data_IF_994233145662
#
_entry.id   IF_994233145662
#
_cell.length_a   1.000
_cell.length_b   1.000
_cell.length_c   1.000
_cell.angle_alpha   90.00
_cell.angle_beta   90.00
_cell.angle_gamma   90.00
#
_symmetry.space_group_name_H-M   'P 1'
#
loop_
_entity.id
_entity.type
_entity.pdbx_description
1 polymer ?
#
# COMPACT_ATOMS: atom_id res chain seq x y z
N UNK A 1 15.39 0.72 23.41
CA UNK A 1 15.12 -0.54 23.24
C UNK A 1 13.86 -0.73 22.22
N UNK A 2 13.84 -0.64 21.21
CA UNK A 2 12.58 -2.01 20.81
C UNK A 2 12.66 -1.90 18.84
N UNK A 3 12.74 -3.11 18.48
CA UNK A 3 13.33 -3.33 17.61
C UNK A 3 12.34 -4.08 16.45
N UNK A 4 12.08 -3.07 15.25
CA UNK A 4 11.04 -3.38 13.72
C UNK A 4 11.90 -2.90 12.72
N UNK A 5 12.50 -3.70 11.91
CA UNK A 5 13.03 -3.83 10.67
C UNK A 5 12.90 -2.05 9.83
N UNK A 6 13.70 -1.67 10.15
CA UNK A 6 14.94 -1.37 8.80
C UNK A 6 14.61 -1.29 7.52
N UNK A 7 13.40 -0.19 7.10
CA UNK A 7 13.32 -0.09 6.18
C UNK A 7 12.98 1.65 6.12
N UNK A 8 14.36 2.47 5.71
CA UNK A 8 13.76 4.23 5.56
C UNK A 8 12.75 4.31 4.33
N UNK A 9 11.58 4.35 5.58
CA UNK A 9 10.51 5.83 4.55
C UNK A 9 11.13 6.32 4.81
N UNK A 10 11.36 7.17 3.26
CA UNK A 10 11.97 7.92 2.82
C UNK A 10 10.74 9.28 3.47
N UNK A 11 10.47 9.92 4.31
CA UNK A 11 9.80 11.49 4.77
C UNK A 11 8.33 11.22 3.92
N UNK A 12 7.87 10.02 3.56
CA UNK A 12 6.38 10.31 3.02
C UNK A 12 5.66 8.56 3.86
N UNK A 13 4.92 9.12 4.41
CA UNK A 13 4.26 7.61 5.09
C UNK A 13 3.86 6.64 4.42
N UNK A 14 3.91 5.59 4.72
CA UNK A 14 4.09 4.06 4.30
C UNK A 14 2.42 3.60 3.88
N UNK A 15 2.15 3.68 2.67
CA UNK A 15 0.84 3.34 2.24
C UNK A 15 0.32 1.97 2.95
N UNK A 16 -1.21 2.41 3.91
CA UNK A 16 -1.36 1.75 4.46
C UNK A 16 -1.62 1.97 6.05
N UNK A 17 -0.87 3.67 6.15
CA UNK A 17 -1.13 4.28 7.21
C UNK A 17 -1.15 5.80 7.24
N UNK A 18 -1.99 6.34 7.52
CA UNK A 18 -2.43 7.72 7.73
C UNK A 18 -1.96 8.28 9.10
N UNK A 19 -1.55 9.76 9.16
CA UNK A 19 -1.18 10.68 10.22
C UNK A 19 -2.87 10.91 10.78
N UNK A 20 -2.68 9.91 11.65
CA UNK A 20 -4.06 10.71 12.49
C UNK A 20 -3.91 12.30 12.53
N UNK A 21 -4.95 12.40 13.34
CA UNK A 21 -5.25 13.86 13.57
C UNK A 21 -4.92 14.73 14.82
N UNK A 22 -3.87 13.49 15.81
CA UNK A 22 -2.96 14.31 16.47
C UNK A 22 -1.47 14.29 15.76
N UNK A 23 -1.19 14.52 14.83
CA UNK A 23 0.06 14.53 13.70
C UNK A 23 0.84 13.50 14.14
N UNK A 24 0.55 12.37 15.26
CA UNK A 24 1.64 11.43 16.15
C UNK A 24 1.28 10.56 15.80
N UNK A 25 -0.21 10.03 15.71
CA UNK A 25 -0.59 8.40 15.70
C UNK A 25 -0.45 8.46 14.31
N UNK A 26 -0.18 7.10 14.13
CA UNK A 26 -0.10 6.34 12.35
C UNK A 26 -1.43 5.46 13.15
N UNK A 27 -2.64 5.89 12.87
CA UNK A 27 -3.61 5.06 12.12
C UNK A 27 -3.83 4.38 11.05
N UNK A 28 -4.17 3.22 11.43
CA UNK A 28 -4.29 2.19 10.05
C UNK A 28 -5.88 2.72 9.44
N UNK A 29 -5.48 3.08 8.23
CA UNK A 29 -6.94 3.37 6.96
C UNK A 29 -7.28 1.88 6.56
N UNK A 30 -8.30 1.60 7.42
CA UNK A 30 -9.39 0.29 6.66
C UNK A 30 -9.28 0.08 5.16
N UNK A 31 -9.83 0.95 4.77
CA UNK A 31 -9.56 1.26 3.45
C UNK A 31 -8.11 1.08 2.28
N UNK A 32 -7.34 1.63 3.07
CA UNK A 32 -5.86 1.45 2.30
C UNK A 32 -4.90 -0.19 2.96
N UNK A 33 -5.76 -0.68 3.65
CA UNK A 33 -5.41 -2.12 4.28
C UNK A 33 -6.11 -3.11 3.33
N UNK A 34 -7.23 -2.81 3.10
CA UNK A 34 -7.74 -3.45 2.08
C UNK A 34 -7.72 -3.49 1.16
N UNK A 35 -6.96 -1.92 0.39
CA UNK A 35 -6.26 -2.38 -0.85
C UNK A 35 -4.88 -3.17 -1.05
N UNK A 36 -4.07 -2.70 0.10
CA UNK A 36 -2.69 -3.30 0.50
C UNK A 36 -3.01 -5.21 0.71
N UNK A 37 -3.48 -5.15 1.03
CA UNK A 37 -4.01 -7.25 0.91
C UNK A 37 -4.70 -7.18 -0.52
N UNK A 38 -4.92 -6.48 -0.79
CA UNK A 38 -6.08 -6.87 -2.71
C UNK A 38 -4.57 -6.29 -3.48
N UNK A 39 -3.40 -5.85 -3.18
CA UNK A 39 -2.71 -5.53 -3.81
C UNK A 39 -1.71 -7.18 -3.56
N UNK A 40 -1.50 -7.49 -2.12
CA UNK A 40 -0.72 -9.07 -2.43
C UNK A 40 -1.30 -9.95 -2.89
N UNK A 41 -2.27 -10.13 -3.20
CA UNK A 41 -3.37 -11.62 -3.06
C UNK A 41 -3.19 -11.57 -4.94
N UNK A 42 -3.31 -10.21 -5.60
CA UNK A 42 -3.41 -10.04 -7.09
C UNK A 42 -1.62 -10.12 -7.46
N UNK A 43 -0.50 -9.62 -6.60
CA UNK A 43 0.67 -9.72 -6.95
C UNK A 43 1.20 -11.22 -6.87
N UNK A 44 0.56 -11.89 -5.80
CA UNK A 44 1.04 -13.48 -5.53
C UNK A 44 0.28 -14.32 -6.83
N UNK A 45 -0.89 -13.86 -7.11
CA UNK A 45 -1.62 -14.58 -8.58
C UNK A 45 -0.90 -14.02 -9.68
N UNK A 46 0.55 -13.38 -9.78
CA UNK A 46 1.76 -12.73 -10.85
C UNK A 46 1.25 -11.27 -11.75
N UNK A 47 0.32 -10.72 -11.39
CA UNK A 47 0.17 -9.73 -11.76
C UNK A 47 1.14 -8.32 -11.91
N UNK A 48 0.62 -7.59 -12.54
CA UNK A 48 2.05 -6.74 -12.91
C UNK A 48 1.50 -5.18 -11.89
N UNK A 49 2.56 -3.96 -11.83
CA UNK A 49 1.78 -3.07 -11.48
C UNK A 49 0.40 -2.42 -12.44
N UNK A 50 0.82 -2.34 -13.62
CA UNK A 50 -0.33 -2.11 -14.38
C UNK A 50 -1.71 -3.28 -14.35
N UNK A 51 -1.79 -4.03 -14.05
CA UNK A 51 -3.21 -4.75 -13.91
C UNK A 51 -3.71 -4.78 -12.43
N UNK A 52 -2.69 -4.61 -11.62
CA UNK A 52 -3.08 -4.11 -10.15
C UNK A 52 -4.08 -3.00 -10.37
N UNK A 53 -3.23 -2.06 -10.74
CA UNK A 53 -3.99 -0.66 -10.72
C UNK A 53 -5.24 -0.77 -11.39
N UNK A 54 -5.21 -1.09 -12.02
CA UNK A 54 -6.80 -1.04 -13.37
C UNK A 54 -7.44 -2.10 -12.38
N UNK A 55 -7.92 -3.30 -11.48
CA UNK A 55 -8.11 -4.13 -10.82
C UNK A 55 -8.76 -3.23 -9.67
N UNK A 56 -8.21 -2.29 -9.24
CA UNK A 56 -8.33 -2.09 -7.69
C UNK A 56 -8.79 -0.27 -8.12
N UNK A 57 -8.59 -0.17 -9.34
CA UNK A 57 -9.74 1.39 -9.64
C UNK A 57 -11.31 0.38 -10.37
N UNK A 58 -10.98 -0.64 -10.94
CA UNK A 58 -12.26 -1.05 -11.34
C UNK A 58 -13.46 -2.12 -10.15
N UNK A 59 -12.85 -2.41 -8.93
CA UNK A 59 -12.95 -3.06 -7.49
C UNK A 59 -13.52 -1.59 -6.76
N UNK A 60 -13.21 -0.20 -7.00
CA UNK A 60 -13.10 0.82 -6.33
C UNK A 60 -12.79 1.26 -5.32
N UNK A 61 -11.87 1.04 -5.24
CA UNK A 61 -10.59 1.38 -4.10
C UNK A 61 -9.91 2.75 -4.92
N UNK A 62 -9.57 3.37 -3.64
CA UNK A 62 -9.25 4.70 -3.82
C UNK A 62 -8.04 4.95 -3.82
N UNK A 63 -7.00 5.66 -4.44
CA UNK A 63 -5.66 6.18 -4.71
C UNK A 63 -5.84 7.12 -3.40
N UNK A 64 -4.63 7.58 -2.98
CA UNK A 64 -4.41 8.55 -2.04
C UNK A 64 -4.68 9.71 -2.59
N UNK A 65 -3.89 9.70 -4.49
CA UNK A 65 -3.87 10.75 -4.77
C UNK A 65 -5.24 10.99 -6.19
N UNK A 66 -4.66 11.45 -7.64
CA UNK A 66 -5.45 11.16 -8.42
C UNK A 66 -6.32 9.85 -9.42
N UNK A 67 -5.33 9.42 -9.12
CA UNK A 67 -4.81 7.56 -9.78
C UNK A 67 -4.07 7.07 -9.18
N UNK A 68 -4.37 5.64 -9.43
CA UNK A 68 -3.22 4.45 -8.86
C UNK A 68 -2.27 4.49 -10.30
N UNK A 69 -0.99 5.04 -9.49
CA UNK A 69 0.50 4.97 -10.07
C UNK A 69 0.91 3.51 -10.26
N UNK A 70 1.15 3.13 -11.54
CA UNK A 70 1.27 1.63 -11.68
C UNK A 70 2.92 1.05 -11.20
N UNK A 71 3.64 1.62 -11.31
CA UNK A 71 5.26 1.60 -10.66
C UNK A 71 5.15 1.70 -9.14
N UNK A 72 4.15 2.69 -8.77
CA UNK A 72 4.42 2.47 -6.96
C UNK A 72 3.21 1.16 -6.28
N UNK A 73 2.44 1.30 -6.91
CA UNK A 73 1.43 0.00 -7.30
C UNK A 73 2.40 -1.55 -6.90
N UNK A 74 2.80 -1.36 -8.33
CA UNK A 74 4.18 -2.54 -8.29
C UNK A 74 5.13 -2.64 -6.60
N UNK A 75 5.83 -1.53 -7.07
CA UNK A 75 6.53 -1.68 -4.97
C UNK A 75 5.85 -2.00 -3.95
N UNK A 76 4.64 -1.48 -3.87
CA UNK A 76 3.84 -1.57 -2.96
C UNK A 76 3.70 -3.02 -2.95
N UNK A 77 2.85 -3.80 -3.90
CA UNK A 77 2.53 -5.25 -3.60
C UNK A 77 3.72 -6.23 -3.60
N UNK A 78 4.90 -5.59 -3.92
CA UNK A 78 5.91 -6.46 -4.16
C UNK A 78 6.37 -6.37 -2.61
N UNK A 79 6.72 -5.12 -1.95
CA UNK A 79 6.85 -5.10 -0.25
C UNK A 79 6.08 -5.85 0.51
N UNK A 80 4.49 -6.07 0.24
CA UNK A 80 3.34 -6.21 0.54
C UNK A 80 3.77 -8.43 0.88
N UNK A 81 3.69 -8.58 -0.49
CA UNK A 81 4.07 -10.40 -0.17
C UNK A 81 5.87 -10.44 0.44
N UNK A 82 6.72 -9.46 0.09
CA UNK A 82 7.90 -9.96 0.74
C UNK A 82 7.72 -9.69 2.27
N UNK A 83 7.25 -9.16 3.16
CA UNK A 83 6.71 -9.00 4.44
C UNK A 83 6.13 -10.19 4.91
N UNK A 84 5.68 -11.23 4.03
CA UNK A 84 4.79 -12.32 4.41
C UNK A 84 5.43 -13.93 5.19
#
# INVERSE_FOLDING_TARGET
>A
MKKANGQRISGRLPYGFQLGADEKALEPCKHEQEALDRMRELRAAGLGGVRIAATLTAEGFKPRGKKWDAGNVQRIADAALMAS
#
